data_IF_199780751032
#
_entry.id   IF_199780751032
#
_cell.length_a   1.000
_cell.length_b   1.000
_cell.length_c   1.000
_cell.angle_alpha   90.00
_cell.angle_beta   90.00
_cell.angle_gamma   90.00
#
_symmetry.space_group_name_H-M   'P 1'
#
loop_
_entity.id
_entity.type
_entity.pdbx_description
1 polymer ?
#
# COMPACT_ATOMS: atom_id res chain seq x y z
N UNK A 1 -7.46 2.62 5.31
CA UNK A 1 -6.66 3.31 4.82
C UNK A 1 -6.21 3.70 3.51
N UNK A 2 -5.17 4.45 2.91
CA UNK A 2 -5.04 4.15 1.33
C UNK A 2 -4.22 5.13 1.44
N UNK A 3 -3.05 4.41 0.75
CA UNK A 3 -1.64 5.05 0.45
C UNK A 3 -1.52 5.12 -1.09
N UNK A 4 -1.18 6.07 -1.58
CA UNK A 4 -0.82 5.98 -3.05
C UNK A 4 -1.85 6.82 -3.93
N UNK A 5 -2.18 6.56 -5.41
CA UNK A 5 -3.43 7.31 -6.16
C UNK A 5 -3.57 6.70 -7.02
N UNK A 6 -4.92 6.53 -7.50
CA UNK A 6 -5.87 6.12 -8.27
C UNK A 6 -6.40 7.00 -9.38
N UNK A 7 -5.52 6.54 -10.92
CA UNK A 7 -5.27 7.26 -11.98
C UNK A 7 -6.99 7.68 -12.42
N UNK A 8 -7.74 6.13 -12.14
CA UNK A 8 -9.16 6.10 -13.29
C UNK A 8 -9.95 6.40 -12.24
N UNK A 9 -9.75 6.73 -10.84
CA UNK A 9 -10.87 7.48 -10.11
C UNK A 9 -12.08 8.53 -10.08
N UNK A 10 -11.76 9.63 -11.24
CA UNK A 10 -12.55 10.14 -11.54
C UNK A 10 -13.56 8.90 -12.99
N UNK A 11 -12.96 8.61 -13.37
CA UNK A 11 -14.17 7.98 -14.76
C UNK A 11 -14.90 7.25 -13.52
N UNK A 12 -14.30 6.30 -12.84
CA UNK A 12 -15.28 5.37 -12.02
C UNK A 12 -16.26 6.10 -11.46
N UNK A 13 -15.86 7.25 -10.73
CA UNK A 13 -16.67 8.00 -9.80
C UNK A 13 -18.01 8.34 -10.72
N UNK A 14 -17.58 9.33 -12.03
CA UNK A 14 -18.72 9.66 -13.14
C UNK A 14 -19.79 8.47 -13.70
N UNK A 15 -19.63 7.33 -13.61
CA UNK A 15 -19.43 5.94 -13.89
C UNK A 15 -20.87 5.81 -12.83
N UNK A 16 -20.59 5.71 -11.74
CA UNK A 16 -20.99 5.02 -10.52
C UNK A 16 -22.09 6.20 -10.09
N UNK A 17 -21.78 7.76 -10.37
CA UNK A 17 -23.04 8.66 -10.11
C UNK A 17 -23.86 8.40 -11.14
N UNK A 18 -23.39 8.36 -12.31
CA UNK A 18 -24.56 7.85 -12.97
C UNK A 18 -25.73 6.64 -12.91
N UNK A 19 -24.76 5.37 -12.06
CA UNK A 19 -25.75 4.31 -11.66
C UNK A 19 -26.16 4.62 -10.09
N UNK A 20 -26.20 5.68 -9.82
CA UNK A 20 -27.10 6.22 -8.59
C UNK A 20 -26.34 5.70 -7.21
N UNK A 21 -25.23 6.07 -7.60
CA UNK A 21 -23.80 5.91 -6.34
C UNK A 21 -24.55 7.24 -5.35
N UNK A 22 -24.23 7.64 -4.37
CA UNK A 22 -24.33 8.88 -3.73
C UNK A 22 -22.85 8.62 -2.91
N UNK A 23 -21.97 9.52 -3.19
CA UNK A 23 -20.35 9.74 -2.52
C UNK A 23 -20.81 10.99 -1.64
N UNK A 24 -19.95 10.94 -0.76
CA UNK A 24 -20.14 11.82 0.69
C UNK A 24 -18.67 12.66 0.93
N UNK A 25 -17.81 12.27 -0.44
CA UNK A 25 -16.17 12.75 -0.39
C UNK A 25 -15.91 12.96 -1.96
N UNK A 26 -15.02 13.87 -1.80
CA UNK A 26 -14.16 13.64 -3.27
C UNK A 26 -12.66 12.91 -3.62
N UNK A 27 -13.17 11.97 -1.77
CA UNK A 27 -11.23 11.02 -2.18
C UNK A 27 -12.06 10.20 -3.25
N UNK A 28 -10.52 9.40 -3.77
CA UNK A 28 -10.34 8.70 -5.02
C UNK A 28 -10.65 7.27 -4.07
N UNK A 29 -10.02 6.91 -2.60
CA UNK A 29 -10.67 5.59 -2.39
C UNK A 29 -12.59 5.42 -1.48
N UNK A 30 -13.20 6.39 -1.66
CA UNK A 30 -14.81 6.20 -1.69
C UNK A 30 -14.63 5.48 -2.80
N UNK A 31 -14.31 5.93 -4.01
CA UNK A 31 -14.91 4.81 -5.04
C UNK A 31 -15.13 3.42 -5.06
N UNK A 32 -13.51 2.41 -4.40
CA UNK A 32 -13.43 1.56 -4.10
C UNK A 32 -14.02 0.87 -2.90
N UNK A 33 -14.82 1.56 -1.93
CA UNK A 33 -15.78 1.58 -1.49
C UNK A 33 -17.58 1.18 -1.97
N UNK A 34 -17.28 2.39 -2.55
CA UNK A 34 -18.50 2.22 -3.82
C UNK A 34 -18.65 0.87 -4.84
N UNK A 35 -17.48 0.26 -5.01
CA UNK A 35 -17.27 -0.91 -6.16
C UNK A 35 -17.41 -2.00 -5.40
N UNK A 36 -16.58 -2.29 -4.07
CA UNK A 36 -16.74 -2.99 -3.15
C UNK A 36 -18.40 -3.51 -2.74
N UNK A 37 -19.22 -2.28 -2.43
CA UNK A 37 -20.36 -2.53 -1.79
C UNK A 37 -21.27 -2.83 -3.07
N UNK A 38 -21.47 -2.88 -4.39
CA UNK A 38 -21.73 -3.68 -5.49
C UNK A 38 -21.66 -5.08 -6.10
N UNK A 39 -20.11 -5.43 -5.85
CA UNK A 39 -19.97 -6.40 -6.06
C UNK A 39 -20.97 -7.57 -5.10
N UNK A 40 -21.11 -8.68 -6.17
CA UNK A 40 -22.44 -9.73 -5.70
C UNK A 40 -21.50 -11.39 -4.98
N UNK A 41 -20.32 -10.71 -4.84
CA UNK A 41 -19.65 -11.99 -4.23
C UNK A 41 -20.21 -12.34 -2.81
N UNK A 42 -19.83 -13.40 -2.59
CA UNK A 42 -20.77 -13.51 -0.89
C UNK A 42 -19.94 -13.02 -0.05
N UNK A 43 -18.34 -13.45 -0.34
CA UNK A 43 -17.20 -13.38 1.02
C UNK A 43 -16.45 -11.70 0.47
N UNK A 44 -16.42 -10.92 1.45
CA UNK A 44 -15.70 -9.72 1.55
C UNK A 44 -14.48 -9.15 0.74
N UNK A 45 -13.58 -10.28 0.88
CA UNK A 45 -12.52 -10.67 0.00
C UNK A 45 -12.81 -10.45 -1.41
N UNK A 46 -13.40 -11.06 -1.47
CA UNK A 46 -13.55 -11.38 -2.65
C UNK A 46 -14.13 -10.05 -3.72
N UNK A 47 -15.58 -9.37 -2.78
CA UNK A 47 -15.93 -8.69 -3.25
C UNK A 47 -14.81 -6.97 -3.26
N UNK A 48 -13.96 -7.42 -2.28
CA UNK A 48 -12.75 -5.89 -2.52
C UNK A 48 -12.03 -6.69 -4.08
N UNK A 49 -10.98 -7.52 -4.32
CA UNK A 49 -10.82 -7.90 -5.26
C UNK A 49 -11.00 -7.43 -6.91
N UNK A 50 -12.58 -7.93 -6.53
CA UNK A 50 -13.50 -7.07 -7.95
C UNK A 50 -13.49 -5.72 -7.74
N UNK A 51 -13.23 -5.31 -6.42
CA UNK A 51 -13.06 -3.72 -7.04
C UNK A 51 -11.83 -3.17 -7.28
N UNK A 52 -10.86 -3.64 -6.96
CA UNK A 52 -9.15 -3.60 -6.73
C UNK A 52 -8.77 -3.87 -8.47
N UNK A 53 -9.39 -4.88 -9.17
CA UNK A 53 -9.31 -5.06 -10.70
C UNK A 53 -9.93 -3.97 -11.50
N UNK A 54 -10.70 -3.46 -10.96
CA UNK A 54 -11.49 -1.94 -11.98
C UNK A 54 -10.14 -1.04 -11.14
N UNK A 55 -9.26 -0.38 -10.77
CA UNK A 55 -8.59 0.37 -10.61
C UNK A 55 -7.22 0.47 -11.26
N UNK A 56 -7.02 1.51 -11.59
CA UNK A 56 -5.62 1.93 -12.26
C UNK A 56 -4.87 2.98 -11.26
N UNK A 57 -3.40 2.40 -11.28
CA UNK A 57 -2.50 3.08 -10.15
C UNK A 57 -1.76 2.53 -9.15
N UNK A 58 -1.22 3.05 -8.71
CA UNK A 58 -0.30 2.65 -7.30
C UNK A 58 -0.85 3.23 -6.06
N UNK A 59 -1.39 1.53 -5.30
CA UNK A 59 -2.04 2.26 -3.90
C UNK A 59 -1.52 0.61 -3.17
N UNK A 60 -1.72 0.95 -1.92
CA UNK A 60 -1.41 0.19 -0.62
C UNK A 60 -2.63 0.55 0.21
N UNK A 61 -3.37 -0.72 0.18
CA UNK A 61 -4.70 -0.43 1.09
C UNK A 61 -4.78 -1.83 2.43
N UNK A 62 -5.63 -0.76 3.57
CA UNK A 62 -5.90 -0.88 4.34
C UNK A 62 -7.40 -1.05 4.73
N UNK A 63 -7.81 -2.19 4.56
CA UNK A 63 -9.64 -2.15 5.03
C UNK A 63 -9.96 -3.41 6.10
N UNK A 64 -11.02 -2.36 6.93
CA UNK A 64 -11.37 -3.03 8.57
C UNK A 64 -13.05 -3.72 7.92
N UNK A 65 -13.35 -4.38 8.61
CA UNK A 65 -14.69 -5.11 8.33
C UNK A 65 -15.23 -5.62 9.97
N UNK A 66 -16.25 -6.03 10.12
CA UNK A 66 -16.43 -6.50 11.86
C UNK A 66 -15.77 -7.41 12.14
N UNK A 67 -14.80 -8.57 11.10
CA UNK A 67 -14.30 -9.19 11.28
C UNK A 67 -13.01 -9.81 10.64
N UNK A 68 -12.78 -8.79 10.07
CA UNK A 68 -11.38 -9.23 8.92
C UNK A 68 -10.50 -8.05 8.86
N UNK A 69 -9.18 -7.68 8.68
CA UNK A 69 -8.66 -6.61 8.50
C UNK A 69 -8.18 -7.03 7.13
N UNK A 70 -7.79 -6.48 5.93
CA UNK A 70 -7.58 -6.86 4.55
C UNK A 70 -6.19 -5.66 4.06
N UNK A 71 -5.49 -6.50 3.62
CA UNK A 71 -4.03 -5.83 3.55
C UNK A 71 -4.34 -5.74 1.79
N UNK A 72 -3.89 -4.82 0.96
CA UNK A 72 -4.02 -5.22 -0.63
C UNK A 72 -2.42 -4.19 -0.68
N UNK A 73 -1.79 -4.75 -2.08
CA UNK A 73 -0.82 -3.86 -2.70
C UNK A 73 -1.18 -4.10 -4.21
N UNK A 74 -1.08 -2.97 -4.62
CA UNK A 74 -0.93 -2.67 -6.47
C UNK A 74 -0.12 -3.89 -7.23
N UNK A 75 -0.62 -4.39 -8.35
CA UNK A 75 -0.12 -5.07 -8.93
C UNK A 75 1.37 -4.96 -9.24
N UNK A 76 1.80 -4.08 -9.38
CA UNK A 76 3.31 -3.14 -9.61
C UNK A 76 4.09 -2.99 -8.21
N UNK A 77 3.34 -3.10 -7.47
CA UNK A 77 4.33 -2.74 -6.16
C UNK A 77 4.90 -1.84 -5.74
N UNK A 78 4.28 -0.72 -6.75
CA UNK A 78 4.19 1.30 -6.48
C UNK A 78 4.43 1.15 -5.22
N UNK A 79 3.29 1.28 -4.42
CA UNK A 79 3.21 1.61 -3.11
C UNK A 79 3.90 0.68 -1.78
N UNK A 80 4.46 0.58 -0.78
CA UNK A 80 5.03 0.12 0.29
C UNK A 80 3.39 -0.35 0.93
N UNK A 81 3.54 -1.85 1.46
CA UNK A 81 2.72 -2.14 2.28
C UNK A 81 3.51 -3.51 3.14
N UNK A 82 4.15 -3.44 4.36
CA UNK A 82 4.34 -4.72 5.51
C UNK A 82 3.16 -5.18 6.46
N UNK A 83 3.60 -6.10 6.91
CA UNK A 83 3.38 -7.48 7.82
C UNK A 83 4.01 -7.39 8.88
N UNK A 84 3.74 -6.91 9.82
CA UNK A 84 4.35 -7.31 11.37
C UNK A 84 3.15 -7.60 12.29
N UNK A 85 3.68 -8.12 13.40
CA UNK A 85 3.66 -8.66 14.64
C UNK A 85 4.10 -8.28 16.06
N UNK A 86 2.93 -7.82 17.06
CA UNK A 86 2.98 -7.49 18.27
C UNK A 86 3.47 -8.84 18.92
N UNK A 87 3.93 -8.60 19.84
CA UNK A 87 4.66 -9.43 21.12
C UNK A 87 3.15 -10.50 21.42
N UNK A 88 2.35 -10.18 21.41
CA UNK A 88 1.52 -11.56 21.48
C UNK A 88 0.79 -12.30 20.19
N UNK A 89 1.37 -11.84 18.81
CA UNK A 89 1.29 -12.19 17.74
C UNK A 89 0.14 -11.73 16.95
N UNK A 90 -0.29 -10.44 17.49
CA UNK A 90 -1.46 -10.28 16.78
C UNK A 90 -0.90 -9.28 15.35
N UNK A 91 -1.26 -9.28 14.33
CA UNK A 91 -0.97 -9.39 12.73
C UNK A 91 -0.94 -7.74 13.08
N UNK A 92 0.20 -6.74 12.21
CA UNK A 92 -0.15 -5.27 11.80
C UNK A 92 -0.07 -5.21 10.45
N UNK A 93 -0.45 -4.62 9.85
CA UNK A 93 -0.49 -3.82 8.50
C UNK A 93 -0.25 -2.39 8.47
N UNK A 94 0.92 -1.93 7.95
CA UNK A 94 1.71 -0.63 7.80
C UNK A 94 2.26 -0.39 6.65
N UNK A 95 2.56 1.10 5.98
CA UNK A 95 3.05 1.02 5.06
C UNK A 95 4.99 0.82 5.09
N UNK A 96 5.58 0.68 6.31
CA UNK A 96 6.88 1.41 6.92
C UNK A 96 7.23 0.48 7.93
N UNK A 97 8.56 0.26 8.12
CA UNK A 97 9.24 -0.42 9.16
C UNK A 97 9.21 0.46 10.49
N UNK A 98 9.28 1.36 10.73
CA UNK A 98 9.14 2.82 11.48
C UNK A 98 7.86 2.56 12.05
N UNK A 99 6.82 2.63 11.43
CA UNK A 99 5.69 2.34 11.96
C UNK A 99 5.60 1.20 13.10
N UNK A 100 6.23 0.17 12.91
CA UNK A 100 6.11 -1.42 13.56
C UNK A 100 6.90 -1.01 15.06
N UNK A 101 8.42 -0.14 14.31
CA UNK A 101 9.35 0.29 15.77
C UNK A 101 8.47 1.08 16.77
N UNK A 102 7.71 1.94 16.09
CA UNK A 102 7.03 2.68 17.20
C UNK A 102 5.85 2.24 18.01
N UNK A 103 5.61 0.89 17.61
CA UNK A 103 4.60 0.26 18.25
C UNK A 103 4.80 -0.55 19.03
N UNK A 104 6.33 -0.94 18.88
CA UNK A 104 7.05 -2.25 19.49
C UNK A 104 6.73 -3.50 19.14
N UNK A 105 6.13 -3.72 17.45
CA UNK A 105 6.09 -5.05 16.65
C UNK A 105 6.72 -5.39 16.10
N UNK A 106 7.12 -6.56 15.44
CA UNK A 106 8.23 -6.75 14.74
C UNK A 106 7.94 -7.23 13.11
N UNK A 107 9.29 -7.08 12.31
CA UNK A 107 8.66 -6.56 11.12
C UNK A 107 8.87 -8.72 10.71
N UNK A 108 7.62 -8.74 9.85
CA UNK A 108 7.46 -10.06 9.81
C UNK A 108 7.79 -10.19 7.90
N UNK A 109 7.48 -9.30 7.23
CA UNK A 109 7.74 -9.34 5.58
C UNK A 109 7.38 -8.23 4.94
N UNK A 110 7.65 -8.42 3.32
CA UNK A 110 6.74 -7.45 2.63
C UNK A 110 5.54 -7.89 2.48
N UNK A 111 4.26 -6.98 1.76
CA UNK A 111 3.30 -7.62 0.93
C UNK A 111 3.86 -7.62 -0.38
N UNK A 112 3.56 -8.46 -1.07
CA UNK A 112 4.26 -8.55 -2.06
C UNK A 112 3.10 -7.71 -3.21
N UNK A 113 4.18 -7.38 -4.57
CA UNK A 113 2.97 -6.84 -5.50
C UNK A 113 1.88 -7.87 -5.71
N UNK A 114 0.90 -7.25 -5.82
CA UNK A 114 -0.33 -7.74 -6.21
C UNK A 114 -1.02 -9.10 -5.63
N UNK A 115 -0.78 -8.64 -4.48
CA UNK A 115 -0.86 -9.85 -3.02
C UNK A 115 -2.01 -8.85 -2.65
N UNK A 116 -2.93 -9.93 -2.02
CA UNK A 116 -4.30 -9.07 -1.32
C UNK A 116 -4.18 -10.47 0.23
N UNK A 117 -3.80 -9.80 1.67
CA UNK A 117 -3.29 -10.18 2.86
C UNK A 117 -4.94 -10.05 3.18
N UNK A 118 -5.71 -11.42 4.06
CA UNK A 118 -6.91 -11.71 5.05
C UNK A 118 -6.44 -11.98 6.43
N UNK A 119 -6.72 -11.19 7.15
CA UNK A 119 -6.41 -10.94 8.31
C UNK A 119 -8.16 -11.63 9.34
N UNK A 120 -7.82 -12.60 9.69
CA UNK A 120 -9.03 -12.77 10.88
C UNK A 120 -9.16 -13.57 11.94
N UNK A 121 -9.75 -13.84 13.04
CA UNK A 121 -9.64 -14.88 14.02
C UNK A 121 -8.74 -16.32 13.42
N UNK A 122 -9.00 -16.52 12.54
CA UNK A 122 -8.54 -18.22 11.50
C UNK A 122 -6.75 -17.89 11.71
N UNK A 123 -6.01 -16.67 11.46
CA UNK A 123 -4.95 -15.88 11.19
C UNK A 123 -4.89 -15.17 9.98
N UNK A 124 -3.53 -15.64 9.30
CA UNK A 124 -3.23 -14.50 7.88
C UNK A 124 -3.55 -15.77 6.98
N UNK A 125 -4.14 -15.36 5.79
CA UNK A 125 -4.15 -15.68 4.81
C UNK A 125 -3.71 -14.81 3.76
N UNK A 126 -2.99 -15.43 2.37
CA UNK A 126 -2.68 -15.04 1.67
C UNK A 126 -3.13 -15.14 0.41
N UNK A 127 -3.45 -14.38 -0.69
CA UNK A 127 -3.77 -14.24 -1.54
C UNK A 127 -3.62 -13.24 -3.48
N UNK A 128 -3.03 -14.04 -3.88
CA UNK A 128 -2.40 -13.96 -5.05
C UNK A 128 -3.62 -13.47 -6.51
N UNK A 129 -4.91 -12.38 -6.31
CA UNK A 129 -6.05 -12.57 -7.42
C UNK A 129 -5.11 -11.80 -8.48
N UNK A 130 -3.90 -11.19 -9.29
CA UNK A 130 -3.98 -10.73 -10.25
C UNK A 130 -2.37 -11.52 -10.82
N UNK A 131 -2.41 -11.26 -12.20
CA UNK A 131 -1.20 -11.68 -12.90
C UNK A 131 -0.33 -11.40 -12.27
N UNK A 132 1.29 -12.37 -12.44
CA UNK A 132 2.03 -11.61 -12.11
C UNK A 132 2.57 -10.89 -12.66
N UNK A 133 3.45 -9.85 -11.99
CA UNK A 133 3.83 -8.78 -12.53
C UNK A 133 5.67 -8.18 -12.46
N UNK A 134 6.04 -7.68 -13.03
CA UNK A 134 7.47 -6.98 -12.95
C UNK A 134 7.28 -5.96 -11.34
N UNK A 135 7.87 -6.42 -10.39
CA UNK A 135 7.56 -5.50 -9.23
C UNK A 135 8.52 -3.60 -9.39
N UNK A 136 7.61 -3.08 -9.54
CA UNK A 136 8.50 -1.93 -9.90
C UNK A 136 8.17 -1.03 -9.08
N UNK A 137 8.83 -0.66 -7.52
CA UNK A 137 8.66 -0.37 -6.26
C UNK A 137 9.12 1.55 -6.77
N UNK A 138 8.63 2.07 -6.44
CA UNK A 138 8.33 3.68 -6.65
C UNK A 138 10.24 4.11 -6.10
N UNK A 139 10.76 4.97 -6.67
CA UNK A 139 12.36 5.41 -6.48
C UNK A 139 12.03 6.89 -5.51
N UNK A 140 10.80 7.61 -5.55
CA UNK A 140 10.33 8.26 -4.48
C UNK A 140 10.08 8.25 -3.35
N UNK A 141 10.04 6.80 -2.93
CA UNK A 141 10.29 6.18 -1.59
C UNK A 141 11.12 6.56 -0.65
N UNK A 142 12.40 5.95 -1.56
CA UNK A 142 13.85 6.44 -1.33
C UNK A 142 14.12 8.38 -1.16
N UNK A 143 13.73 8.81 -2.47
CA UNK A 143 14.50 10.00 -2.29
C UNK A 143 13.26 11.05 -1.65
N UNK A 144 11.80 10.95 -1.34
CA UNK A 144 11.32 11.88 -0.22
C UNK A 144 10.23 11.43 0.44
N UNK A 145 9.69 10.19 0.46
CA UNK A 145 8.06 9.45 0.95
C UNK A 145 8.44 9.16 2.33
N UNK A 146 9.33 8.02 2.03
CA UNK A 146 9.78 7.35 3.15
C UNK A 146 10.24 8.00 4.68
N UNK A 147 10.29 7.60 6.01
CA UNK A 147 10.94 7.99 6.70
C UNK A 147 12.25 7.60 6.77
N UNK A 148 13.38 8.37 7.18
CA UNK A 148 14.72 7.77 7.45
C UNK A 148 15.14 6.21 8.05
N UNK A 149 14.52 6.67 9.22
CA UNK A 149 14.92 5.13 10.28
C UNK A 149 13.76 4.21 9.36
N UNK A 150 13.40 4.16 8.09
CA UNK A 150 12.66 2.94 7.79
C UNK A 150 13.66 1.90 6.94
N UNK A 151 13.54 0.81 6.77
CA UNK A 151 14.19 -0.37 5.93
C UNK A 151 12.97 -0.66 5.37
N UNK A 152 13.22 -0.59 3.49
CA UNK A 152 12.51 -1.07 2.63
C UNK A 152 13.73 -1.68 1.74
N UNK A 153 12.61 -2.76 1.14
CA UNK A 153 13.24 -4.01 0.41
C UNK A 153 14.33 -4.66 1.29
N UNK A 154 15.03 -4.45 2.47
CA UNK A 154 15.84 -4.76 3.03
C UNK A 154 17.23 -3.80 2.49
N UNK A 155 16.47 -2.35 2.55
CA UNK A 155 17.75 -1.54 2.73
C UNK A 155 17.75 -0.14 3.46
N UNK A 156 18.23 0.42 3.58
CA UNK A 156 18.08 1.73 4.95
C UNK A 156 17.61 2.92 3.65
N UNK A 157 16.76 3.51 4.82
CA UNK A 157 16.21 4.99 4.11
C UNK A 157 17.30 6.12 3.90
N UNK A 158 17.75 5.92 4.95
CA UNK A 158 18.94 6.82 5.52
C UNK A 158 19.96 6.48 4.79
N UNK A 159 20.80 5.40 4.96
CA UNK A 159 22.03 5.24 3.96
C UNK A 159 21.94 5.54 2.77
N UNK A 160 20.68 4.92 2.14
CA UNK A 160 20.37 5.23 0.76
C UNK A 160 20.60 6.77 0.35
N UNK A 161 19.60 7.65 1.30
CA UNK A 161 19.57 9.55 0.88
C UNK A 161 21.20 10.01 0.90
N UNK A 162 21.87 9.57 1.89
CA UNK A 162 23.37 9.71 2.15
C UNK A 162 24.59 9.00 1.28
N UNK A 163 23.88 7.96 0.41
CA UNK A 163 24.46 7.43 -0.83
C UNK A 163 24.44 8.52 -2.21
N UNK A 164 22.88 8.93 -2.07
CA UNK A 164 22.40 10.14 -3.17
C UNK A 164 23.27 10.85 -3.10
N UNK A 165 23.43 11.92 -1.76
CA UNK A 165 24.28 12.84 -1.59
C UNK A 165 25.64 12.71 -1.80
N UNK A 166 26.20 11.76 -1.62
CA UNK A 166 27.84 11.66 -1.92
C UNK A 166 27.75 11.30 -3.76
N UNK A 167 27.40 10.30 -3.86
CA UNK A 167 27.27 10.82 -5.67
C UNK A 167 26.85 12.25 -6.14
N UNK A 168 25.91 12.50 -5.47
CA UNK A 168 25.63 14.40 -5.99
C UNK A 168 26.45 15.04 -6.05
N UNK A 169 27.24 15.19 -4.87
CA UNK A 169 28.37 15.77 -4.48
C UNK A 169 29.72 15.62 -5.33
N UNK A 170 29.84 14.23 -6.55
CA UNK A 170 30.77 13.80 -6.98
C UNK A 170 30.80 14.41 -8.54
N UNK A 171 28.89 14.31 -8.69
CA UNK A 171 28.40 14.67 -9.88
C UNK A 171 28.55 16.49 -10.20
N UNK A 172 28.11 17.31 -9.10
CA UNK A 172 27.62 18.64 -9.19
C UNK A 172 28.50 19.08 -7.92
N UNK A 173 29.72 18.80 -8.18
CA UNK A 173 30.65 19.63 -7.07
C UNK A 173 30.10 21.11 -7.19
N UNK A 174 30.18 21.60 -5.40
CA UNK A 174 29.93 23.17 -5.46
C UNK A 174 30.94 23.69 -4.56
N UNK A 175 31.95 24.94 -4.95
CA UNK A 175 32.63 25.20 -4.30
C UNK A 175 31.92 25.32 -2.66
N UNK A 176 31.91 25.20 -1.35
CA UNK A 176 31.27 25.47 -0.20
C UNK A 176 32.10 25.19 0.99
N UNK A 177 32.19 25.28 1.95
CA UNK A 177 32.93 25.38 3.01
C UNK A 177 32.05 24.65 3.60
N UNK A 178 31.27 24.41 4.08
CA UNK A 178 30.53 23.22 4.46
C UNK A 178 29.92 22.40 3.71
#
# INVERSE_FOLDING_TARGET
>A
AHNGNLTNARAIHRELVQNGAIFQSTMDTEVVLQLTARSMRNRIEDRFIDALRQLDGGYAFVALTNDKMIGARDPWGLRPLVLGALEDGSPVLCSETCALDAIGASFVRNIDAGEVVVIDKNGVESLTPFPATRASPCVFEYVYFARPDSIMHGQSVYETRRRFGRILASEAHVDADI
#
